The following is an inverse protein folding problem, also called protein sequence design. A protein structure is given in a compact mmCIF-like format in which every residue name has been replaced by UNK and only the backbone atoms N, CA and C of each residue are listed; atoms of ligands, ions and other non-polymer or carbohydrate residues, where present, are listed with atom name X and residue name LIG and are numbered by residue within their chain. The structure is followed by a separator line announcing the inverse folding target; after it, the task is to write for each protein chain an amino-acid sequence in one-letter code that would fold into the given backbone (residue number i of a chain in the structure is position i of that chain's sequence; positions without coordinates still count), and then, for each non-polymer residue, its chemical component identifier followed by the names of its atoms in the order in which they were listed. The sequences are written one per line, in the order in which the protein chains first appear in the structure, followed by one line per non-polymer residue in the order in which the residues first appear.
data_IF_887914007214
#
_entry.id   IF_887914007214
#
_cell.length_a   1.000
_cell.length_b   1.000
_cell.length_c   1.000
_cell.angle_alpha   90.00
_cell.angle_beta   90.00
_cell.angle_gamma   90.00
#
_symmetry.space_group_name_H-M   'P 1'
#
loop_
_entity.id
_entity.type
_entity.pdbx_description
1 polymer ?
#
# COMPACT_ATOMS: atom_id res chain seq x y z
N UNK A 1 -23.39 3.62 5.68
CA UNK A 1 -22.26 3.21 4.71
C UNK A 1 -21.73 2.44 5.25
N UNK A 2 -20.93 1.16 4.79
CA UNK A 2 -20.52 0.32 5.40
C UNK A 2 -19.23 1.47 6.20
N UNK A 3 -18.46 1.06 7.20
CA UNK A 3 -17.15 1.88 7.98
C UNK A 3 -15.90 0.83 7.90
N UNK A 4 -14.79 1.49 7.72
CA UNK A 4 -13.69 0.46 7.44
C UNK A 4 -13.32 -0.09 8.62
N UNK A 5 -13.10 -1.84 9.33
CA UNK A 5 -13.01 -2.23 10.45
C UNK A 5 -14.49 -3.01 10.88
N UNK A 6 -15.45 -2.81 10.36
CA UNK A 6 -16.25 -3.60 10.46
C UNK A 6 -16.14 -5.11 9.75
N UNK A 7 -17.21 -6.40 10.39
CA UNK A 7 -16.56 -7.16 10.14
C UNK A 7 -17.30 -7.93 8.96
N UNK A 8 -16.26 -8.93 8.13
CA UNK A 8 -16.70 -9.20 6.67
C UNK A 8 -18.14 -9.46 6.71
N UNK A 9 -18.89 -9.47 6.07
CA UNK A 9 -20.23 -10.35 5.63
C UNK A 9 -19.62 -11.42 4.37
N UNK A 10 -18.77 -11.40 3.72
CA UNK A 10 -18.21 -12.27 2.70
C UNK A 10 -16.54 -12.20 2.34
N UNK A 11 -15.62 -13.08 1.89
CA UNK A 11 -14.65 -12.88 1.33
C UNK A 11 -14.97 -12.99 -0.19
N UNK A 12 -13.90 -12.13 -0.84
CA UNK A 12 -14.35 -11.59 -2.29
C UNK A 12 -13.05 -12.25 -3.04
N UNK A 13 -12.75 -12.63 -4.26
CA UNK A 13 -11.61 -12.43 -5.07
C UNK A 13 -10.88 -10.58 -5.61
N UNK A 14 -9.74 -10.86 -5.91
CA UNK A 14 -9.58 -8.97 -6.16
C UNK A 14 -10.30 -8.78 -6.77
N UNK A 15 -9.46 -9.81 -8.33
CA UNK A 15 -10.22 -9.13 -9.31
C UNK A 15 -11.73 -8.95 -9.36
N UNK A 16 -12.62 -9.21 -9.20
CA UNK A 16 -14.14 -9.95 -9.05
C UNK A 16 -14.95 -8.56 -7.96
N UNK A 17 -13.83 -7.84 -7.33
CA UNK A 17 -14.51 -7.04 -6.58
C UNK A 17 -15.00 -5.70 -7.31
N UNK A 18 -14.33 -5.28 -8.32
CA UNK A 18 -14.47 -4.23 -9.12
C UNK A 18 -16.09 -4.61 -10.44
N UNK A 19 -16.37 -5.78 -10.21
CA UNK A 19 -17.52 -6.02 -10.93
C UNK A 19 -18.78 -6.04 -10.08
N UNK A 20 -19.01 -5.66 -8.97
CA UNK A 20 -19.58 -5.67 -7.97
C UNK A 20 -19.68 -4.49 -6.96
N UNK A 21 -18.67 -3.64 -7.89
CA UNK A 21 -19.13 -2.25 -7.00
C UNK A 21 -18.43 -2.25 -5.63
N UNK A 22 -17.58 -2.96 -5.09
CA UNK A 22 -16.98 -3.55 -3.81
C UNK A 22 -16.05 -3.15 -3.32
N UNK A 23 -15.88 -2.20 -2.15
CA UNK A 23 -15.03 -1.14 -1.91
C UNK A 23 -13.65 -2.03 -1.47
N UNK A 24 -12.49 -1.32 -1.68
CA UNK A 24 -11.30 -1.84 -1.86
C UNK A 24 -10.79 -0.94 -0.89
N UNK A 25 -9.61 -1.88 0.06
CA UNK A 25 -8.51 -0.95 0.83
C UNK A 25 -7.11 -1.33 0.48
N UNK A 26 -5.95 -0.81 0.20
CA UNK A 26 -4.82 -0.74 0.49
C UNK A 26 -4.04 0.18 1.44
N UNK A 27 -2.74 0.00 1.14
CA UNK A 27 -1.57 0.90 2.04
C UNK A 27 -0.69 1.45 0.90
N UNK A 28 -0.65 2.78 1.20
CA UNK A 28 0.31 3.29 0.22
C UNK A 28 1.75 4.06 1.03
N UNK A 29 2.45 3.60 1.26
CA UNK A 29 3.52 3.94 1.37
C UNK A 29 4.89 5.13 1.26
N UNK A 30 4.78 6.29 1.96
CA UNK A 30 5.20 7.08 1.44
C UNK A 30 7.20 7.17 2.24
N UNK A 31 7.63 7.09 1.16
CA UNK A 31 9.84 6.59 1.87
C UNK A 31 10.13 7.94 1.39
N UNK A 32 10.77 8.73 2.43
CA UNK A 32 11.15 10.05 1.83
C UNK A 32 12.64 10.28 3.27
N UNK A 33 13.61 10.73 3.04
CA UNK A 33 14.59 11.56 3.75
C UNK A 33 14.55 13.07 3.87
N UNK A 34 15.23 13.32 4.94
CA UNK A 34 15.58 14.78 5.31
C UNK A 34 16.75 15.32 5.23
N UNK A 35 17.78 16.35 4.49
CA UNK A 35 18.85 16.73 4.95
C UNK A 35 18.95 17.43 5.49
N UNK A 36 20.27 17.64 6.17
CA UNK A 36 20.46 18.34 7.29
C UNK A 36 20.40 19.92 7.05
N UNK A 37 20.06 20.30 5.86
CA UNK A 37 19.34 21.51 5.78
C UNK A 37 18.23 21.48 5.57
N UNK A 38 17.18 20.47 5.90
CA UNK A 38 15.82 20.68 5.63
C UNK A 38 15.21 20.14 4.32
N UNK A 39 15.76 20.20 3.59
CA UNK A 39 15.72 19.61 2.21
C UNK A 39 14.78 18.22 1.98
N UNK A 40 13.63 17.64 1.86
CA UNK A 40 12.89 16.53 1.67
C UNK A 40 12.91 16.01 0.35
N UNK A 41 13.76 14.70 0.54
CA UNK A 41 13.60 13.87 -0.52
C UNK A 41 12.87 12.47 -0.85
N UNK A 42 11.89 12.37 -1.85
CA UNK A 42 11.09 10.74 -1.92
C UNK A 42 11.01 9.75 -2.73
N UNK A 43 11.39 8.94 -2.66
CA UNK A 43 11.60 7.59 -3.10
C UNK A 43 10.25 7.40 -4.42
N UNK A 44 10.11 7.29 -5.75
CA UNK A 44 9.18 7.24 -5.82
C UNK A 44 9.17 5.83 -7.22
N UNK A 45 8.86 5.02 -7.00
CA UNK A 45 8.79 3.89 -7.91
C UNK A 45 8.26 3.97 -9.25
N UNK A 46 9.16 3.10 -10.25
CA UNK A 46 8.03 3.16 -11.52
C UNK A 46 7.98 1.49 -11.69
N UNK A 47 6.33 1.04 -11.77
CA UNK A 47 5.73 0.20 -12.24
C UNK A 47 6.06 -0.47 -13.39
N UNK A 48 6.61 -2.35 -12.94
CA UNK A 48 6.97 -2.95 -13.76
C UNK A 48 6.33 -2.47 -15.25
N UNK A 49 6.25 -2.63 -16.92
CA UNK A 49 6.26 -2.54 -18.14
C UNK A 49 5.05 -3.87 -17.54
N UNK A 50 5.27 -5.16 -17.11
CA UNK A 50 4.40 -6.19 -17.36
C UNK A 50 3.43 -6.10 -15.80
N UNK A 51 3.02 -5.08 -15.01
CA UNK A 51 2.28 -5.34 -14.61
C UNK A 51 1.17 -5.24 -14.95
N UNK A 52 -0.19 -6.15 -14.68
CA UNK A 52 -1.55 -6.01 -15.10
C UNK A 52 -2.25 -4.93 -14.82
N UNK A 53 -1.60 -4.26 -14.19
CA UNK A 53 -2.91 -2.63 -13.88
C UNK A 53 -1.70 -1.57 -13.95
N UNK A 54 -1.77 -0.41 -14.48
CA UNK A 54 -0.76 0.98 -14.54
C UNK A 54 0.54 0.65 -14.67
N UNK A 55 0.76 0.01 -15.93
CA UNK A 55 2.60 -0.13 -16.25
C UNK A 55 3.18 0.64 -16.85
N UNK A 56 4.32 0.74 -16.08
CA UNK A 56 5.67 1.92 -16.75
C UNK A 56 4.83 3.29 -15.76
N UNK A 57 3.51 3.82 -15.04
CA UNK A 57 3.20 4.49 -14.43
C UNK A 57 4.05 4.85 -12.96
N UNK A 58 4.41 6.11 -12.75
CA UNK A 58 5.23 6.30 -10.79
C UNK A 58 3.89 5.59 -9.95
N UNK A 59 4.62 5.34 -8.93
CA UNK A 59 3.72 4.99 -7.53
C UNK A 59 4.91 5.38 -6.24
N UNK A 60 3.84 5.28 -5.36
CA UNK A 60 4.88 5.42 -4.05
C UNK A 60 5.97 3.92 -4.09
N UNK A 61 6.66 4.18 -3.22
CA UNK A 61 7.64 3.39 -2.75
C UNK A 61 7.82 1.69 -2.57
N UNK A 62 6.45 1.99 -1.87
CA UNK A 62 5.29 0.54 -2.07
C UNK A 62 4.40 0.57 -2.08
N UNK A 63 3.52 0.04 -2.37
CA UNK A 63 1.75 0.14 -2.19
C UNK A 63 1.21 -1.31 -2.75
N UNK A 64 0.14 -1.47 -1.73
CA UNK A 64 -0.38 -2.66 -1.79
C UNK A 64 -1.97 -2.51 -1.24
N UNK A 65 -3.17 -4.40 -2.02
CA UNK A 65 -4.20 -4.04 -1.37
C UNK A 65 -4.32 -4.56 0.06
N UNK A 66 -4.59 -4.38 1.01
CA UNK A 66 -5.09 -4.96 2.48
C UNK A 66 -5.96 -6.41 1.85
N UNK A 67 -5.22 -7.57 2.40
CA UNK A 67 -5.35 -8.96 1.98
C UNK A 67 -6.93 -9.23 2.95
N UNK A 68 -7.78 -9.72 3.03
CA UNK A 68 -8.62 -10.67 4.52
C UNK A 68 -7.66 -11.09 5.02
N UNK A 69 -7.80 -11.28 6.24
CA UNK A 69 -7.14 -12.11 7.58
C UNK A 69 -6.03 -11.17 7.93
N UNK A 70 -5.44 -10.17 6.79
CA UNK A 70 -3.64 -9.81 7.50
C UNK A 70 -4.28 -8.10 8.36
N UNK A 71 -3.52 -7.73 9.25
CA UNK A 71 -3.56 -6.30 9.37
C UNK A 71 -2.95 -5.00 8.54
N UNK A 72 -2.95 -3.64 8.77
CA UNK A 72 -2.62 -2.77 7.64
C UNK A 72 -1.12 -2.96 8.45
N UNK A 73 0.01 -3.53 9.39
CA UNK A 73 0.99 -3.45 9.54
C UNK A 73 1.51 -4.39 8.77
N UNK A 74 0.97 -5.57 8.90
CA UNK A 74 1.66 -6.37 8.20
C UNK A 74 1.65 -6.46 6.89
N UNK A 75 0.10 -6.03 6.04
CA UNK A 75 0.71 -5.30 4.72
C UNK A 75 1.27 -4.26 4.05
N UNK A 76 2.00 -3.29 5.42
CA UNK A 76 2.92 -2.73 5.30
C UNK A 76 4.32 -2.90 5.00
N UNK A 77 4.35 -3.98 6.05
CA UNK A 77 5.77 -4.19 6.00
C UNK A 77 6.05 -5.11 4.85
N UNK A 78 4.67 -6.75 4.42
CA UNK A 78 4.77 -7.62 3.36
C UNK A 78 5.32 -6.89 2.13
N UNK A 79 4.51 -5.69 1.85
CA UNK A 79 4.60 -4.82 0.70
C UNK A 79 6.00 -4.24 0.25
N UNK A 80 6.37 -3.50 1.39
CA UNK A 80 7.73 -3.23 2.00
C UNK A 80 8.82 -4.07 1.02
N UNK A 81 8.71 -4.94 1.66
CA UNK A 81 10.10 -5.99 1.67
C UNK A 81 9.62 -6.54 -0.10
N UNK A 82 8.51 -7.05 -0.37
CA UNK A 82 8.03 -7.47 -1.67
C UNK A 82 8.27 -6.79 -2.66
N UNK A 83 8.46 -5.46 -2.52
CA UNK A 83 8.38 -4.04 -3.82
C UNK A 83 9.62 -3.23 -3.87
N UNK A 84 10.37 -3.18 -2.38
CA UNK A 84 11.58 -2.30 -2.18
C UNK A 84 12.26 -2.74 -1.66
N UNK A 85 12.72 -4.09 -1.55
CA UNK A 85 13.35 -4.90 -0.04
C UNK A 85 13.77 -3.78 1.10
N UNK A 86 12.45 -3.20 1.42
CA UNK A 86 12.46 -2.91 2.10
C UNK A 86 12.80 -3.37 3.67
N UNK A 87 13.72 -3.69 4.84
CA UNK A 87 13.64 -4.84 5.94
C UNK A 87 12.20 -4.39 6.44
N UNK A 88 11.88 -5.24 7.59
CA UNK A 88 11.02 -5.27 8.50
C UNK A 88 11.57 -4.01 9.54
N UNK A 89 12.74 -4.30 9.93
CA UNK A 89 12.71 -3.39 11.01
C UNK A 89 13.01 -1.81 10.48
N UNK A 90 12.92 -1.48 9.31
CA UNK A 90 12.67 -0.20 9.00
C UNK A 90 10.99 0.06 8.44
N UNK A 91 10.68 -0.97 8.02
CA UNK A 91 8.94 -0.90 7.56
C UNK A 91 8.05 -0.61 8.78
N UNK A 92 8.24 -1.28 9.72
CA UNK A 92 7.92 -1.74 11.18
C UNK A 92 7.82 0.01 11.78
N UNK A 93 8.79 0.92 11.45
CA UNK A 93 8.82 2.23 12.04
C UNK A 93 8.13 2.98 11.32
N UNK A 94 7.23 2.44 10.18
CA UNK A 94 6.36 3.76 9.32
C UNK A 94 5.22 4.10 10.39
N UNK A 95 4.78 5.53 10.06
CA UNK A 95 3.36 5.47 10.98
C UNK A 95 2.36 6.38 10.13
N UNK A 96 1.27 6.19 10.76
CA UNK A 96 -0.19 5.93 9.58
C UNK A 96 -0.50 7.25 9.90
N UNK A 97 -0.55 8.12 8.89
CA UNK A 97 -0.95 9.73 8.33
C UNK A 97 -2.12 10.13 8.25
N UNK A 98 -2.51 9.44 7.12
CA UNK A 98 -4.30 9.53 6.86
C UNK A 98 -4.80 8.56 6.26
N UNK A 99 -5.96 8.42 5.66
CA UNK A 99 -6.71 7.99 4.57
C UNK A 99 -7.31 9.21 3.68
N UNK A 100 -7.28 8.78 2.45
CA UNK A 100 -7.90 9.03 1.21
C UNK A 100 -9.27 8.05 1.26
N UNK A 101 -10.38 8.65 0.79
CA UNK A 101 -11.55 8.20 0.47
C UNK A 101 -12.29 8.54 -0.71
#
# INVERSE_FOLDING_TARGET
MSQFSEAPLMLMERSATSLFGVKRSGVHINGYTVSDGGEVSMWLARRSPTKQTYPGLLDHVAAGGLAAGLDIKQTVVKECEEEACIPAAIAEKARPVSTVR
#
